data_IF_651777752412
#
_entry.id   IF_651777752412
#
_cell.length_a   1.000
_cell.length_b   1.000
_cell.length_c   1.000
_cell.angle_alpha   90.00
_cell.angle_beta   90.00
_cell.angle_gamma   90.00
#
_symmetry.space_group_name_H-M   'P 1'
#
loop_
_entity.id
_entity.type
_entity.pdbx_description
1 polymer ?
#
# COMPACT_ATOMS: atom_id res chain seq x y z
N UNK A 1 -12.78 -2.90 -14.28
CA UNK A 1 -12.27 -1.96 -15.03
C UNK A 1 -11.69 -1.29 -13.62
N UNK A 2 -10.53 -0.47 -14.02
CA UNK A 2 -9.67 -0.05 -13.05
C UNK A 2 -9.05 1.09 -13.83
N UNK A 3 -8.92 2.66 -13.01
CA UNK A 3 -8.04 3.29 -13.26
C UNK A 3 -6.83 3.51 -12.37
N UNK A 4 -5.73 3.90 -13.35
CA UNK A 4 -4.91 4.26 -12.63
C UNK A 4 -4.36 5.41 -12.51
N UNK A 5 -3.70 5.35 -11.05
CA UNK A 5 -4.02 6.34 -10.32
C UNK A 5 -2.21 7.25 -10.14
N UNK A 6 -1.54 6.31 -9.95
CA UNK A 6 -0.06 6.58 -9.60
C UNK A 6 0.60 5.31 -10.32
N UNK A 7 1.96 5.59 -10.90
CA UNK A 7 3.18 4.74 -11.31
C UNK A 7 4.07 5.52 -11.30
N UNK A 8 4.85 5.22 -10.01
CA UNK A 8 6.54 6.09 -10.53
C UNK A 8 7.14 5.49 -9.44
N UNK A 9 8.57 5.83 -9.02
CA UNK A 9 9.69 5.40 -8.35
C UNK A 9 9.40 6.14 -7.36
N UNK A 10 9.37 7.61 -7.42
CA UNK A 10 8.73 8.97 -6.18
C UNK A 10 8.42 9.91 -6.77
N UNK A 11 7.22 10.20 -6.03
CA UNK A 11 6.46 11.71 -5.96
C UNK A 11 5.15 11.32 -4.94
N UNK A 12 4.49 12.46 -4.78
CA UNK A 12 3.28 12.35 -3.96
C UNK A 12 2.53 11.87 -4.60
N UNK A 13 1.55 11.35 -4.14
CA UNK A 13 -0.30 10.73 -4.80
C UNK A 13 -1.51 11.45 -3.98
N UNK A 14 -1.26 12.43 -4.79
CA UNK A 14 -2.22 13.92 -3.96
C UNK A 14 -3.79 12.90 -4.33
N UNK A 15 -4.30 12.54 -4.77
CA UNK A 15 -5.37 11.47 -5.39
C UNK A 15 -5.87 10.11 -4.05
N UNK A 16 -5.10 10.02 -3.08
CA UNK A 16 -5.67 9.58 -1.97
C UNK A 16 -5.74 10.28 -1.06
N UNK A 17 -5.38 11.32 -0.90
CA UNK A 17 -5.09 12.33 0.17
C UNK A 17 -6.94 12.82 0.40
N UNK A 18 -6.69 12.92 1.87
CA UNK A 18 -8.10 12.99 2.50
C UNK A 18 -9.46 12.37 2.36
N UNK A 19 -8.87 10.67 1.86
CA UNK A 19 -9.77 9.47 1.82
C UNK A 19 -9.79 9.34 2.92
N UNK A 20 -11.20 8.93 3.65
CA UNK A 20 -10.99 8.60 4.89
C UNK A 20 -11.30 6.97 4.93
N UNK A 21 -10.69 6.08 5.49
CA UNK A 21 -10.31 4.56 5.71
C UNK A 21 -11.24 3.82 6.24
N UNK A 22 -11.41 2.90 5.54
CA UNK A 22 -12.56 2.01 6.09
C UNK A 22 -12.37 0.38 6.83
N UNK A 23 -11.11 -0.08 5.56
CA UNK A 23 -10.85 -0.85 5.53
C UNK A 23 -8.88 -1.26 5.18
N UNK A 24 -8.33 -1.90 5.95
CA UNK A 24 -7.15 -2.42 4.81
C UNK A 24 -6.68 -3.54 4.81
N UNK A 25 -6.36 -4.30 3.73
CA UNK A 25 -6.30 -5.70 3.56
C UNK A 25 -4.81 -5.56 3.36
N UNK A 26 -3.50 -6.73 3.67
CA UNK A 26 -2.53 -6.77 2.82
C UNK A 26 -2.70 -8.16 2.83
N UNK A 27 -1.99 -8.37 1.56
CA UNK A 27 -2.08 -9.88 0.65
C UNK A 27 -0.93 -10.26 0.70
N UNK A 28 0.10 -11.25 1.21
CA UNK A 28 0.94 -11.58 1.52
C UNK A 28 1.54 -13.23 0.94
N UNK A 29 2.64 -13.07 0.81
CA UNK A 29 3.46 -14.50 -0.13
C UNK A 29 3.49 -15.92 0.62
N UNK A 30 2.54 -16.72 -0.25
CA UNK A 30 2.66 -17.99 0.25
C UNK A 30 4.36 -18.79 1.17
N UNK A 31 5.59 -18.39 1.03
CA UNK A 31 6.80 -18.87 1.30
C UNK A 31 6.97 -18.17 2.19
N UNK A 32 6.56 -16.94 1.99
CA UNK A 32 7.13 -16.24 3.61
C UNK A 32 5.81 -15.32 4.17
N UNK A 33 4.90 -15.56 4.92
CA UNK A 33 3.65 -14.90 5.64
C UNK A 33 4.00 -13.55 6.33
N UNK A 34 5.31 -13.34 6.05
CA UNK A 34 5.35 -11.52 6.15
C UNK A 34 6.17 -10.93 5.09
N UNK A 35 5.99 -11.22 3.81
CA UNK A 35 6.17 -10.83 2.72
C UNK A 35 4.73 -10.26 1.82
N UNK A 36 4.26 -8.71 2.04
CA UNK A 36 3.14 -8.00 1.01
C UNK A 36 3.76 -7.65 -0.27
N UNK A 37 2.41 -8.44 -0.64
CA UNK A 37 2.40 -8.68 -2.16
C UNK A 37 1.93 -7.39 -2.37
N UNK A 38 0.89 -7.60 -2.04
CA UNK A 38 -0.87 -5.80 -2.40
C UNK A 38 -0.88 -5.57 -0.85
N UNK A 39 -1.42 -4.21 -1.17
CA UNK A 39 -2.24 -3.63 -0.50
C UNK A 39 -3.36 -3.32 -0.81
N UNK A 40 -4.69 -3.58 -0.29
CA UNK A 40 -5.90 -3.20 -0.55
C UNK A 40 -6.70 -2.10 0.50
N UNK A 41 -6.92 -0.75 -0.02
CA UNK A 41 -7.28 0.37 0.95
C UNK A 41 -8.75 0.83 0.47
N UNK A 42 -9.81 -0.02 1.58
CA UNK A 42 -11.22 0.41 1.04
C UNK A 42 -11.12 1.78 1.76
N UNK A 43 -12.53 2.40 0.92
CA UNK A 43 -12.87 3.93 1.81
C UNK A 43 -14.40 3.80 2.08
N UNK A 44 -14.67 4.62 3.04
CA UNK A 44 -16.36 4.90 3.30
C UNK A 44 -17.29 5.88 2.41
N UNK A 45 -16.66 6.71 1.52
CA UNK A 45 -16.86 7.26 0.70
C UNK A 45 -17.59 7.35 -0.42
N UNK A 46 -17.61 5.70 -1.04
CA UNK A 46 -18.12 5.60 -2.59
C UNK A 46 -18.28 3.84 -2.69
N UNK A 47 -17.70 3.01 -1.74
CA UNK A 47 -17.40 1.83 -1.95
C UNK A 47 -16.01 2.16 -2.93
N UNK A 48 -15.01 2.84 -2.74
CA UNK A 48 -13.99 2.96 -3.76
C UNK A 48 -12.90 2.12 -2.72
N UNK A 49 -11.89 1.23 -3.48
CA UNK A 49 -11.08 0.43 -3.24
C UNK A 49 -9.49 1.05 -3.99
N UNK A 50 -8.50 0.68 -3.62
CA UNK A 50 -7.27 1.28 -4.07
C UNK A 50 -6.23 -0.15 -3.53
N UNK A 51 -5.66 -0.34 -4.33
CA UNK A 51 -4.99 -1.62 -4.77
C UNK A 51 -3.62 -1.08 -4.87
N UNK A 52 -3.25 -0.97 -4.36
CA UNK A 52 -1.02 -0.79 -3.92
C UNK A 52 -0.47 -2.17 -4.22
N UNK A 53 1.06 -1.54 -4.89
CA UNK A 53 1.76 -3.24 -5.24
C UNK A 53 3.36 -1.81 -5.42
N UNK A 54 4.09 -2.76 -5.05
CA UNK A 54 5.64 -2.33 -5.81
C UNK A 54 5.89 -3.97 -6.29
N UNK A 55 6.56 -3.35 -7.41
CA UNK A 55 7.05 -4.72 -8.47
C UNK A 55 8.46 -4.62 -8.66
N UNK A 56 9.08 -4.15 -7.50
CA UNK A 56 10.63 -3.98 -7.83
C UNK A 56 10.94 -2.99 -8.93
N UNK A 57 10.33 -2.12 -9.86
CA UNK A 57 10.55 -0.98 -10.64
C UNK A 57 9.92 0.01 -9.74
N UNK A 58 8.81 0.16 -9.41
CA UNK A 58 7.89 1.01 -9.26
C UNK A 58 6.84 0.80 -8.45
N UNK A 59 5.93 2.24 -7.74
CA UNK A 59 4.68 2.07 -7.09
C UNK A 59 3.82 2.18 -7.40
N UNK A 60 2.81 1.06 -7.49
CA UNK A 60 1.75 1.65 -7.99
C UNK A 60 0.21 1.42 -7.94
N UNK A 61 -0.65 2.49 -8.14
CA UNK A 61 -1.64 1.92 -7.31
C UNK A 61 -3.02 2.83 -8.39
N UNK A 62 -3.52 1.22 -8.69
CA UNK A 62 -4.71 1.47 -8.96
C UNK A 62 -6.29 1.49 -8.45
N UNK A 63 -7.08 2.20 -8.90
CA UNK A 63 -8.52 2.48 -8.09
C UNK A 63 -9.77 1.77 -8.87
N UNK A 64 -10.15 1.33 -7.94
CA UNK A 64 -11.71 0.35 -8.44
C UNK A 64 -12.98 0.83 -7.66
N UNK A 65 -13.79 0.92 -8.10
CA UNK A 65 -15.34 0.71 -7.67
C UNK A 65 -15.77 -0.04 -6.81
N UNK A 66 -15.34 -1.32 -6.50
CA UNK A 66 -15.99 -2.28 -5.33
C UNK A 66 -14.55 -3.20 -5.66
N UNK A 67 -14.57 -3.95 -3.70
CA UNK A 67 -13.73 -4.60 -3.98
C UNK A 67 -13.41 -5.81 -4.61
N UNK A 68 -11.87 -6.06 -4.78
CA UNK A 68 -11.41 -7.12 -5.72
C UNK A 68 -10.62 -7.70 -5.44
N UNK A 69 -10.47 -7.74 -3.84
CA UNK A 69 -9.10 -8.37 -3.20
C UNK A 69 -9.03 -9.47 -3.17
N UNK A 70 -10.19 -10.54 -3.56
CA UNK A 70 -10.53 -11.63 -3.44
C UNK A 70 -10.12 -12.56 -4.72
N UNK A 71 -9.63 -11.50 -5.36
CA UNK A 71 -9.52 -12.02 -6.96
C UNK A 71 -7.46 -11.95 -6.92
N UNK A 72 -7.25 -11.66 -6.09
CA UNK A 72 -5.56 -11.55 -5.67
C UNK A 72 -5.18 -12.95 -4.76
N UNK A 73 -6.33 -13.16 -4.25
CA UNK A 73 -6.23 -14.74 -3.50
C UNK A 73 -5.55 -15.83 -4.16
N UNK A 74 -4.54 -16.29 -4.64
CA UNK A 74 -4.42 -17.57 -4.98
C UNK A 74 -4.28 -18.75 -4.11
N UNK A 75 -3.93 -20.27 -4.25
CA UNK A 75 -4.18 -21.27 -2.98
C UNK A 75 -3.51 -21.17 -1.81
N UNK A 76 -2.44 -20.39 -2.14
CA UNK A 76 -1.62 -20.65 -0.99
C UNK A 76 -1.04 -18.89 -0.18
N UNK A 77 -1.88 -17.79 -0.48
CA UNK A 77 -1.90 -16.82 -0.39
C UNK A 77 -2.39 -16.06 0.48
N UNK A 78 -1.99 -15.37 1.51
CA UNK A 78 -2.59 -15.23 2.70
C UNK A 78 -3.33 -14.16 2.53
N UNK A 79 -4.40 -13.42 3.28
CA UNK A 79 -5.01 -12.21 3.50
C UNK A 79 -5.20 -11.71 4.88
N UNK A 80 -4.65 -10.73 5.47
CA UNK A 80 -4.60 -9.92 6.70
C UNK A 80 -5.50 -8.70 6.71
N UNK A 81 -7.02 -8.96 7.39
CA UNK A 81 -7.44 -7.54 7.45
C UNK A 81 -7.46 -6.72 8.49
N UNK A 82 -6.85 -5.18 8.65
CA UNK A 82 -6.05 -4.78 9.84
C UNK A 82 -7.11 -3.43 10.19
N UNK A 83 -8.05 -4.35 11.07
CA UNK A 83 -9.25 -3.48 11.72
C UNK A 83 -8.94 -2.01 12.07
N UNK A 84 -7.40 -2.03 13.12
CA UNK A 84 -7.21 -0.78 13.94
C UNK A 84 -7.56 0.84 12.84
N UNK A 85 -7.21 0.48 11.53
CA UNK A 85 -7.41 1.62 10.61
C UNK A 85 -9.08 1.94 10.24
N UNK A 86 -9.85 1.60 10.67
CA UNK A 86 -10.95 2.77 10.65
C UNK A 86 -11.61 3.94 11.35
N UNK A 87 -11.71 4.75 10.29
CA UNK A 87 -12.26 6.13 10.36
C UNK A 87 -11.06 6.73 10.54
N UNK A 88 -9.43 6.49 9.86
CA UNK A 88 -8.85 7.01 10.00
C UNK A 88 -8.35 7.76 8.11
N UNK A 89 -8.17 9.25 8.25
CA UNK A 89 -8.03 9.86 7.60
C UNK A 89 -6.98 10.14 6.51
N UNK A 90 -6.61 9.97 5.29
CA UNK A 90 -5.32 10.03 5.07
C UNK A 90 -4.97 11.73 4.71
N UNK A 91 -4.01 12.07 5.48
CA UNK A 91 -3.27 13.61 5.90
C UNK A 91 -2.42 13.33 4.34
N UNK A 92 -1.44 12.61 3.89
CA UNK A 92 -0.51 12.95 2.49
C UNK A 92 -0.21 11.55 2.46
N UNK A 93 0.36 11.01 1.23
CA UNK A 93 0.69 9.86 0.60
C UNK A 93 1.78 10.02 -0.39
N UNK A 94 3.13 9.55 0.04
CA UNK A 94 4.28 9.59 -0.87
C UNK A 94 5.29 8.21 -1.06
N UNK A 95 5.76 8.55 -2.06
CA UNK A 95 6.63 7.05 -2.51
C UNK A 95 7.59 8.04 -2.89
N UNK A 96 9.02 7.31 -2.16
CA UNK A 96 10.35 7.95 -1.75
C UNK A 96 11.14 6.65 -3.02
N UNK A 97 12.57 7.02 -3.46
CA UNK A 97 13.43 6.10 -4.07
C UNK A 97 14.11 6.01 -3.02
N UNK A 98 14.84 5.00 -2.23
CA UNK A 98 16.37 4.98 -1.50
C UNK A 98 17.47 5.27 -2.18
N UNK A 99 17.83 5.42 -1.22
CA UNK A 99 19.45 6.41 -1.91
C UNK A 99 20.11 5.63 -2.86
N UNK A 100 19.99 5.98 -3.83
CA UNK A 100 20.65 4.82 -4.88
C UNK A 100 21.89 5.24 -4.86
N UNK A 101 22.76 6.17 -4.76
CA UNK A 101 23.94 6.59 -4.97
C UNK A 101 25.13 5.78 -3.62
N UNK A 102 24.16 4.78 -2.28
CA UNK A 102 24.57 4.12 -1.51
C UNK A 102 24.07 2.63 -1.69
N UNK A 103 23.86 2.46 -3.23
CA UNK A 103 23.31 1.15 -3.58
C UNK A 103 21.91 0.45 -2.81
N UNK A 104 21.09 1.50 -2.11
CA UNK A 104 20.07 1.21 -1.45
C UNK A 104 18.60 1.55 -2.77
N UNK A 105 18.24 0.82 -3.47
CA UNK A 105 17.18 0.83 -4.59
C UNK A 105 15.53 0.94 -4.09
N UNK A 106 15.74 0.73 -2.29
CA UNK A 106 14.30 0.40 -1.97
C UNK A 106 13.37 1.24 -2.45
N UNK A 107 12.14 1.01 -2.67
CA UNK A 107 10.59 2.40 -2.89
C UNK A 107 9.92 2.04 -1.00
N UNK A 108 9.77 2.92 -0.72
CA UNK A 108 9.25 3.21 -0.09
C UNK A 108 7.43 3.88 -0.04
N UNK A 109 6.73 3.77 0.20
CA UNK A 109 5.63 4.41 0.38
C UNK A 109 4.95 4.43 1.74
N UNK A 110 4.82 5.95 1.98
CA UNK A 110 4.13 6.50 3.44
C UNK A 110 2.85 6.81 2.93
N UNK A 111 2.10 6.21 4.02
CA UNK A 111 0.92 7.06 4.02
C UNK A 111 0.95 7.34 5.57
N UNK A 112 0.92 8.78 5.59
CA UNK A 112 0.27 9.00 6.98
C UNK A 112 -1.22 9.64 7.30
N UNK A 113 -1.81 9.70 8.19
CA UNK A 113 -2.74 9.58 8.80
C UNK A 113 -3.18 11.10 9.67
N UNK A 114 -4.26 11.58 9.60
CA UNK A 114 -4.30 13.01 10.68
C UNK A 114 -4.28 12.79 11.70
N UNK A 115 -4.39 11.08 12.10
CA UNK A 115 -3.76 10.76 13.53
C UNK A 115 -2.50 11.14 14.15
N UNK A 116 -1.69 11.60 13.24
CA UNK A 116 -0.14 10.82 12.98
C UNK A 116 0.25 9.62 13.38
N UNK A 117 -0.99 8.47 12.92
CA UNK A 117 -0.37 7.00 12.33
C UNK A 117 0.63 6.99 11.10
N UNK A 118 1.47 6.32 11.00
CA UNK A 118 1.95 6.12 9.41
C UNK A 118 1.84 4.73 9.04
N UNK A 119 0.98 4.39 7.84
CA UNK A 119 1.43 3.05 7.84
C UNK A 119 2.23 3.05 5.97
N UNK A 120 3.61 2.25 6.63
CA UNK A 120 5.28 2.28 5.52
C UNK A 120 5.26 1.02 4.63
N UNK A 121 4.95 0.53 3.48
CA UNK A 121 5.40 -0.12 3.26
C UNK A 121 6.69 -0.33 2.38
N UNK A 122 7.60 -0.65 2.21
CA UNK A 122 9.10 -0.67 2.00
C UNK A 122 9.15 -1.68 1.02
N UNK A 123 9.95 -1.61 0.12
CA UNK A 123 10.28 -2.74 -0.79
C UNK A 123 11.47 -3.26 -0.61
N UNK A 124 12.70 -3.80 -0.38
CA UNK A 124 14.28 -3.97 -0.60
C UNK A 124 14.69 -4.16 -2.01
N UNK A 125 15.68 -3.87 -2.66
CA UNK A 125 15.82 -4.24 -3.84
C UNK A 125 16.35 -5.79 -4.17
N UNK A 126 17.34 -6.12 -3.10
CA UNK A 126 18.29 -6.71 -2.98
C UNK A 126 17.37 -8.45 -3.27
N UNK A 127 16.43 -8.61 -2.15
CA UNK A 127 15.54 -9.87 -2.11
C UNK A 127 14.15 -9.61 -2.60
N UNK A 128 13.80 -8.73 -3.20
CA UNK A 128 12.26 -7.99 -3.13
C UNK A 128 10.92 -8.40 -2.59
N UNK A 129 12.04 -8.33 -1.08
CA UNK A 129 11.15 -8.34 0.09
C UNK A 129 10.06 -6.91 0.43
N UNK A 130 8.81 -7.36 0.22
CA UNK A 130 8.35 -5.83 1.00
C UNK A 130 7.60 -6.38 2.18
N UNK A 131 7.63 -5.22 2.79
CA UNK A 131 7.03 -5.74 4.41
C UNK A 131 6.43 -4.19 5.00
N UNK A 132 4.99 -4.68 5.34
CA UNK A 132 4.42 -3.25 6.09
C UNK A 132 4.84 -2.94 7.42
N UNK A 133 4.72 -1.73 7.97
CA UNK A 133 4.91 -1.11 9.14
C UNK A 133 4.02 0.15 9.31
N UNK A 134 3.32 -0.80 10.81
CA UNK A 134 2.48 0.75 11.64
C UNK A 134 3.61 1.23 12.56
N UNK A 135 3.57 3.08 12.24
CA UNK A 135 4.19 3.45 13.66
C UNK A 135 3.02 3.88 14.05
N UNK A 136 3.36 4.30 15.33
CA UNK A 136 1.99 5.37 15.75
C UNK A 136 2.79 6.04 16.89
N UNK A 137 2.09 7.20 16.95
CA UNK A 137 2.67 8.21 17.80
C UNK A 137 2.84 7.80 19.25
#
# INVERSE_FOLDING_TARGET
MFDKIFQDYEGFVPEIAGLKVSKLKAILAPENNDEVIFIWIGTNSNSDWYRIFIDGCYCGINHYKKDLSSKDLDEDVVCIDYDWIDNEIIAIAKVELGNKMLGDSSILLTIEFLSGKKLLLYCYDHDGECKLELISP
#
